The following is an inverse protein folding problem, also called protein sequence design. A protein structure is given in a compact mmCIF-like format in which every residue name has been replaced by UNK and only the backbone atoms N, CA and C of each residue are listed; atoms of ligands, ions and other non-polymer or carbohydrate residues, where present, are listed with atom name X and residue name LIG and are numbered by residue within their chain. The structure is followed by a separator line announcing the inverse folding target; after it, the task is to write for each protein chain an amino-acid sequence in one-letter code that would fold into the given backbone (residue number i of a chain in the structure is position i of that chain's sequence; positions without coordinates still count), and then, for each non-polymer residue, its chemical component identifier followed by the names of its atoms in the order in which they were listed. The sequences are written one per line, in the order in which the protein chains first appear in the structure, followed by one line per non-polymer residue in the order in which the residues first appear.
data_IF_913328895607
#
_entry.id   IF_913328895607
#
_cell.length_a   1.000
_cell.length_b   1.000
_cell.length_c   1.000
_cell.angle_alpha   90.00
_cell.angle_beta   90.00
_cell.angle_gamma   90.00
#
_symmetry.space_group_name_H-M   'P 1'
#
loop_
_entity.id
_entity.type
_entity.pdbx_description
1 polymer ?
#
# COMPACT_ATOMS: atom_id res chain seq x y z
N UNK A 1 22.21 -21.78 -19.14
CA UNK A 1 23.06 -22.40 -18.32
C UNK A 1 22.38 -23.10 -16.86
N UNK A 2 22.53 -24.35 -17.08
CA UNK A 2 22.34 -24.94 -16.29
C UNK A 2 23.48 -25.08 -14.65
N UNK A 3 23.22 -23.88 -13.89
CA UNK A 3 23.85 -23.94 -13.30
C UNK A 3 23.59 -25.10 -12.22
N UNK A 4 24.90 -26.07 -11.89
CA UNK A 4 24.66 -27.33 -11.13
C UNK A 4 24.27 -27.06 -9.59
N UNK A 5 23.06 -27.48 -9.45
CA UNK A 5 22.40 -27.54 -8.26
C UNK A 5 23.05 -28.15 -7.61
N UNK A 6 23.82 -28.03 -6.21
CA UNK A 6 24.47 -28.27 -4.49
C UNK A 6 23.99 -28.62 -4.37
N UNK A 7 23.77 -30.35 -4.23
CA UNK A 7 23.21 -31.34 -3.08
C UNK A 7 24.23 -31.50 -2.30
N UNK A 8 23.50 -31.40 -0.81
CA UNK A 8 24.17 -32.26 0.51
C UNK A 8 24.80 -33.50 -0.15
N UNK A 9 26.00 -34.39 -0.13
CA UNK A 9 26.35 -35.08 -0.03
C UNK A 9 26.71 -35.87 1.33
N UNK A 10 26.71 -34.88 2.17
CA UNK A 10 27.29 -35.50 3.59
C UNK A 10 26.38 -35.73 4.72
N UNK A 11 26.30 -36.31 5.44
CA UNK A 11 24.82 -36.58 6.81
C UNK A 11 25.28 -35.56 7.19
N UNK A 12 24.63 -34.94 7.90
CA UNK A 12 24.66 -33.84 8.90
C UNK A 12 23.91 -34.13 9.63
N UNK A 13 22.97 -34.94 9.95
CA UNK A 13 21.85 -35.70 11.06
C UNK A 13 22.41 -35.24 11.98
N UNK A 14 23.43 -35.54 12.36
CA UNK A 14 24.19 -35.60 13.90
C UNK A 14 24.61 -34.18 14.65
N UNK A 15 24.46 -33.20 13.52
CA UNK A 15 25.07 -31.97 13.95
C UNK A 15 24.38 -31.42 15.00
N UNK A 16 24.59 -31.00 16.15
CA UNK A 16 24.14 -29.84 16.78
C UNK A 16 22.97 -28.74 16.12
N UNK A 17 23.47 -28.28 15.04
CA UNK A 17 22.93 -27.31 14.02
C UNK A 17 22.18 -27.61 13.08
N UNK A 18 21.78 -29.03 13.20
CA UNK A 18 20.63 -29.50 11.90
C UNK A 18 19.24 -29.72 12.30
N UNK A 19 18.32 -29.05 11.88
CA UNK A 19 16.62 -29.08 11.95
C UNK A 19 16.25 -29.84 10.44
N UNK A 20 15.06 -30.68 10.36
CA UNK A 20 14.22 -31.03 8.81
C UNK A 20 13.94 -29.92 8.40
N UNK A 21 13.40 -28.59 9.04
CA UNK A 21 13.05 -27.38 8.62
C UNK A 21 14.38 -26.32 8.38
N UNK A 22 15.41 -26.82 8.37
CA UNK A 22 16.68 -26.13 7.86
C UNK A 22 17.35 -26.63 7.24
N UNK A 23 16.93 -28.14 6.94
CA UNK A 23 17.83 -28.88 5.93
C UNK A 23 17.93 -28.37 4.78
N UNK A 24 19.11 -28.63 4.03
CA UNK A 24 18.89 -28.31 2.42
C UNK A 24 17.73 -28.78 1.44
N UNK A 25 16.79 -28.20 0.66
CA UNK A 25 15.81 -28.83 -0.12
C UNK A 25 16.73 -29.60 -1.42
N UNK A 26 16.10 -30.72 -1.21
CA UNK A 26 16.96 -31.90 -2.04
C UNK A 26 16.01 -31.79 -3.72
N UNK A 27 16.86 -32.08 -4.62
CA UNK A 27 16.54 -31.58 -5.97
C UNK A 27 15.01 -32.01 -6.39
N UNK A 28 14.75 -33.20 -5.80
CA UNK A 28 13.48 -34.32 -6.06
C UNK A 28 12.28 -33.19 -5.45
N UNK A 29 12.61 -32.86 -4.00
CA UNK A 29 11.55 -31.80 -3.64
C UNK A 29 11.22 -30.49 -3.91
N UNK A 30 12.01 -30.10 -5.00
CA UNK A 30 11.99 -28.87 -5.60
C UNK A 30 10.87 -28.99 -6.75
N UNK A 31 9.65 -28.47 -6.25
CA UNK A 31 8.12 -28.61 -6.98
C UNK A 31 8.14 -27.18 -7.97
N UNK A 32 8.64 -26.22 -7.58
CA UNK A 32 8.42 -24.64 -8.10
C UNK A 32 8.87 -24.36 -9.44
N UNK A 33 8.38 -24.36 -10.31
CA UNK A 33 8.53 -23.84 -11.35
C UNK A 33 8.45 -22.10 -12.12
N UNK A 34 8.87 -22.11 -12.92
CA UNK A 34 8.80 -20.75 -13.37
C UNK A 34 7.34 -19.82 -13.20
N UNK A 35 6.16 -20.47 -13.65
CA UNK A 35 4.85 -19.89 -13.42
C UNK A 35 4.59 -19.30 -11.82
N UNK A 36 5.05 -20.86 -10.97
CA UNK A 36 4.89 -20.48 -9.81
C UNK A 36 5.53 -19.60 -9.26
N UNK A 37 6.77 -19.16 -9.45
CA UNK A 37 7.74 -18.21 -9.00
C UNK A 37 6.83 -16.31 -9.76
N UNK A 38 6.40 -16.90 -11.01
CA UNK A 38 5.54 -15.35 -11.42
C UNK A 38 4.34 -15.28 -11.14
N UNK A 39 4.17 -16.44 -10.81
CA UNK A 39 2.73 -16.01 -9.73
C UNK A 39 2.69 -15.29 -8.52
N UNK A 40 3.59 -15.82 -7.74
CA UNK A 40 4.05 -15.41 -6.35
C UNK A 40 4.29 -14.24 -6.08
N UNK A 41 5.40 -13.53 -7.37
CA UNK A 41 5.46 -12.10 -8.09
C UNK A 41 4.69 -11.03 -8.07
N UNK A 42 3.62 -11.70 -8.94
CA UNK A 42 2.72 -11.04 -9.34
C UNK A 42 1.34 -10.63 -7.78
N UNK A 43 1.39 -11.94 -7.00
CA UNK A 43 0.84 -11.59 -5.57
C UNK A 43 0.91 -10.44 -4.97
N UNK A 44 2.99 -10.59 -4.79
CA UNK A 44 3.45 -9.59 -4.20
C UNK A 44 3.66 -8.21 -4.82
N UNK A 45 3.15 -8.19 -5.93
CA UNK A 45 3.00 -6.62 -6.74
C UNK A 45 1.86 -6.05 -6.68
N UNK A 46 0.60 -7.00 -6.52
CA UNK A 46 -0.86 -6.47 -6.73
C UNK A 46 -1.54 -7.04 -5.18
N UNK A 47 -1.11 -5.87 -4.29
CA UNK A 47 -1.57 -5.59 -3.09
C UNK A 47 -2.08 -4.35 -2.78
N UNK A 48 -3.12 -3.97 -1.50
CA UNK A 48 -3.27 -2.44 -0.83
C UNK A 48 -2.44 -1.53 -1.30
N UNK A 49 -1.08 -2.26 -0.14
CA UNK A 49 -0.25 -1.03 -0.26
C UNK A 49 0.27 -0.36 -1.20
N UNK A 50 0.87 -0.85 -2.07
CA UNK A 50 1.00 -0.46 -3.36
C UNK A 50 0.08 0.45 -3.95
N UNK A 51 -1.57 0.59 -3.83
CA UNK A 51 -2.19 1.06 -4.44
C UNK A 51 -2.36 2.34 -3.86
N UNK A 52 -2.49 2.34 -2.50
CA UNK A 52 -2.68 3.49 -1.24
C UNK A 52 -1.29 4.32 -1.55
N UNK A 53 -0.07 4.14 -1.93
CA UNK A 53 1.14 4.61 -1.94
C UNK A 53 1.23 5.20 -3.31
N UNK A 54 0.62 4.96 -4.56
CA UNK A 54 0.62 5.67 -5.61
C UNK A 54 -0.40 6.75 -5.49
N UNK A 55 -1.96 6.38 -4.89
CA UNK A 55 -2.84 7.44 -4.33
C UNK A 55 -2.30 8.74 -3.45
N UNK A 56 -1.47 8.06 -2.86
CA UNK A 56 -0.71 9.02 -1.69
C UNK A 56 0.66 10.02 -2.48
N UNK A 57 0.86 9.43 -3.60
CA UNK A 57 1.48 10.39 -4.22
C UNK A 57 1.45 11.43 -5.53
N UNK A 58 0.19 10.90 -5.57
CA UNK A 58 -0.93 12.02 -6.46
C UNK A 58 -1.41 12.92 -5.36
N UNK A 59 -2.03 12.33 -4.35
CA UNK A 59 -2.37 13.28 -3.37
C UNK A 59 -1.22 14.32 -2.87
N UNK A 60 -0.48 14.31 -2.54
CA UNK A 60 1.08 15.16 -2.44
C UNK A 60 0.86 15.96 -3.66
N UNK A 61 0.59 15.99 -4.71
CA UNK A 61 0.95 16.87 -5.66
C UNK A 61 1.90 16.50 -7.11
N UNK A 62 1.84 15.37 -6.54
CA UNK A 62 3.10 14.66 -7.89
C UNK A 62 2.43 14.40 -9.24
N UNK A 63 2.92 14.08 -10.67
CA UNK A 63 1.68 13.71 -11.43
C UNK A 63 1.96 12.31 -11.38
N UNK A 64 0.91 11.53 -12.28
CA UNK A 64 0.76 9.87 -12.13
C UNK A 64 2.04 9.47 -13.14
N UNK A 65 2.58 10.26 -13.52
CA UNK A 65 3.47 9.77 -14.82
C UNK A 65 4.83 9.71 -13.92
N UNK A 66 4.75 10.92 -13.19
CA UNK A 66 6.58 11.11 -11.83
C UNK A 66 6.31 10.23 -11.42
N UNK A 67 5.20 9.67 -10.51
CA UNK A 67 4.40 8.30 -9.10
C UNK A 67 5.25 7.00 -10.39
N UNK A 68 4.35 6.86 -11.30
CA UNK A 68 5.22 5.40 -12.13
C UNK A 68 6.62 5.16 -12.31
N UNK A 69 7.43 6.48 -12.70
CA UNK A 69 8.04 6.11 -13.34
C UNK A 69 9.21 6.23 -11.99
N UNK A 70 8.80 6.86 -10.69
CA UNK A 70 9.47 7.01 -9.18
C UNK A 70 9.31 5.59 -8.60
N UNK A 71 8.27 4.34 -8.64
CA UNK A 71 7.78 3.71 -8.65
C UNK A 71 8.33 2.46 -9.03
N UNK A 72 8.48 2.61 -10.56
CA UNK A 72 9.44 1.92 -11.50
C UNK A 72 10.95 1.56 -11.11
N UNK A 73 11.08 2.47 -10.98
CA UNK A 73 12.75 2.75 -10.88
C UNK A 73 12.85 2.33 -9.55
N UNK A 74 12.30 2.42 -8.09
CA UNK A 74 12.71 2.08 -7.07
C UNK A 74 12.55 0.56 -6.91
N UNK A 75 11.64 0.05 -8.09
CA UNK A 75 11.42 -1.66 -8.01
C UNK A 75 12.91 -1.80 -9.24
N UNK A 76 13.27 -1.28 -10.01
CA UNK A 76 14.30 -1.92 -10.63
C UNK A 76 15.48 -2.37 -9.67
N UNK A 77 15.60 -0.86 -8.88
CA UNK A 77 16.57 -0.41 -7.99
C UNK A 77 16.50 -2.07 -7.04
N UNK A 78 16.10 -2.25 -6.11
CA UNK A 78 15.56 -3.18 -5.45
C UNK A 78 15.55 -4.30 -5.83
N UNK A 79 15.35 -4.57 -7.16
CA UNK A 79 15.46 -6.13 -7.76
C UNK A 79 16.90 -6.61 -7.78
N UNK A 80 17.82 -5.67 -8.07
CA UNK A 80 19.15 -6.49 -8.30
C UNK A 80 19.61 -6.64 -6.98
N UNK A 81 20.04 -5.80 -5.72
CA UNK A 81 20.11 -6.78 -4.66
C UNK A 81 19.28 -8.40 -4.12
N UNK A 82 18.02 -8.01 -4.50
CA UNK A 82 17.09 -9.18 -4.03
C UNK A 82 17.92 -10.37 -5.16
N UNK A 83 17.77 -10.12 -6.35
CA UNK A 83 18.19 -11.27 -7.00
C UNK A 83 19.00 -12.14 -6.73
N UNK A 84 20.28 -11.12 -6.69
CA UNK A 84 21.83 -11.68 -5.70
C UNK A 84 21.10 -12.29 -4.61
N UNK A 85 20.52 -11.77 -3.53
CA UNK A 85 20.28 -12.59 -2.47
C UNK A 85 19.24 -14.09 -2.66
N UNK A 86 18.75 -13.99 -3.40
CA UNK A 86 17.52 -15.13 -3.48
C UNK A 86 18.65 -16.32 -4.68
N UNK A 87 19.66 -15.82 -5.84
CA UNK A 87 20.90 -16.64 -5.75
C UNK A 87 20.89 -17.98 -5.59
N UNK A 88 21.38 -17.59 -4.26
CA UNK A 88 22.03 -18.54 -3.16
C UNK A 88 21.40 -19.49 -2.51
N UNK A 89 20.12 -19.09 -2.27
CA UNK A 89 18.83 -19.74 -1.90
C UNK A 89 18.21 -20.87 -2.98
N UNK A 90 18.31 -20.64 -4.08
CA UNK A 90 18.19 -21.43 -5.19
C UNK A 90 19.16 -22.66 -5.24
N UNK A 91 20.71 -21.62 -5.78
CA UNK A 91 21.57 -22.76 -5.80
C UNK A 91 21.64 -23.74 -4.59
N UNK A 92 21.70 -23.79 -3.35
CA UNK A 92 22.02 -24.30 -2.08
C UNK A 92 20.50 -25.07 -1.70
N UNK A 93 19.70 -24.64 -2.05
CA UNK A 93 18.16 -25.10 -0.97
C UNK A 93 18.21 -24.78 -0.01
N UNK A 94 18.87 -23.84 0.46
CA UNK A 94 19.06 -24.08 2.26
C UNK A 94 18.17 -22.51 2.77
N UNK A 95 17.45 -22.00 3.66
CA UNK A 95 17.00 -20.81 3.62
C UNK A 95 17.75 -19.74 4.56
N UNK A 96 17.12 -18.82 4.32
CA UNK A 96 17.68 -17.15 5.09
C UNK A 96 18.79 -17.50 6.31
N UNK A 97 18.26 -18.20 7.17
CA UNK A 97 18.90 -18.37 8.51
C UNK A 97 20.26 -19.35 8.53
N UNK A 98 20.21 -20.23 7.78
CA UNK A 98 21.34 -21.07 6.90
C UNK A 98 22.40 -20.35 6.53
N UNK A 99 22.25 -19.31 5.85
CA UNK A 99 22.92 -18.64 4.43
C UNK A 99 23.48 -17.72 5.61
N UNK A 100 23.11 -17.03 6.35
CA UNK A 100 23.20 -15.57 7.13
C UNK A 100 24.58 -16.33 8.23
N UNK A 101 24.54 -17.73 8.40
CA UNK A 101 25.64 -18.48 9.29
C UNK A 101 26.89 -17.46 8.43
N UNK A 102 26.99 -17.72 7.19
CA UNK A 102 28.59 -17.34 6.90
C UNK A 102 28.83 -15.61 6.98
N UNK A 103 27.87 -15.10 6.98
CA UNK A 103 27.69 -13.45 7.85
C UNK A 103 27.82 -13.22 8.94
N UNK A 104 26.98 -13.75 9.49
CA UNK A 104 26.63 -13.05 11.06
C UNK A 104 27.36 -14.13 12.10
N UNK A 105 27.38 -15.68 11.70
CA UNK A 105 28.31 -16.65 12.31
C UNK A 105 27.34 -17.06 13.04
N UNK A 106 27.37 -18.71 14.02
CA UNK A 106 26.51 -19.48 14.04
C UNK A 106 25.25 -18.64 15.14
N UNK A 107 25.61 -18.04 15.87
CA UNK A 107 25.01 -17.17 17.00
C UNK A 107 24.65 -15.99 16.49
N UNK A 108 25.26 -15.27 15.74
CA UNK A 108 24.24 -14.13 15.48
C UNK A 108 23.67 -13.75 14.60
N UNK A 109 23.39 -14.49 13.89
CA UNK A 109 22.41 -14.97 12.72
C UNK A 109 20.48 -15.13 13.36
N UNK A 110 20.72 -15.48 14.52
CA UNK A 110 19.20 -15.35 15.62
C UNK A 110 18.98 -14.02 15.56
N UNK A 111 19.86 -13.18 15.66
CA UNK A 111 19.47 -11.88 16.16
C UNK A 111 18.52 -11.57 14.72
N UNK A 112 19.64 -11.42 13.47
CA UNK A 112 18.78 -11.02 12.08
C UNK A 112 17.77 -11.82 12.07
N UNK A 113 17.66 -13.09 12.37
CA UNK A 113 16.45 -13.71 11.70
C UNK A 113 15.31 -13.54 12.46
N UNK A 114 15.12 -13.23 14.03
CA UNK A 114 14.56 -12.61 14.78
C UNK A 114 14.00 -11.47 14.26
N UNK A 115 14.74 -10.37 14.25
CA UNK A 115 14.63 -8.87 13.67
C UNK A 115 13.78 -9.18 11.99
N UNK A 116 13.99 -10.09 11.01
CA UNK A 116 13.45 -10.18 10.08
C UNK A 116 12.04 -11.16 10.43
N UNK A 117 11.63 -11.77 10.95
CA UNK A 117 9.96 -12.25 11.68
C UNK A 117 9.37 -11.32 12.44
N UNK A 118 10.06 -10.13 13.29
CA UNK A 118 9.10 -9.45 14.07
C UNK A 118 8.88 -8.14 12.67
N UNK A 119 9.35 -8.30 11.89
CA UNK A 119 8.68 -7.13 10.68
C UNK A 119 8.09 -7.86 9.56
N UNK A 120 7.57 -9.59 9.39
CA UNK A 120 7.08 -10.28 8.72
C UNK A 120 5.81 -10.53 9.38
N UNK A 121 5.96 -10.44 10.86
CA UNK A 121 4.42 -9.93 12.14
C UNK A 121 3.91 -9.15 11.24
N UNK A 122 4.64 -7.61 11.33
CA UNK A 122 3.96 -6.22 11.77
C UNK A 122 3.37 -6.29 9.93
N UNK A 123 3.63 -7.38 8.92
CA UNK A 123 3.48 -6.42 7.70
C UNK A 123 2.17 -7.77 7.26
N UNK A 124 2.48 -8.78 8.08
CA UNK A 124 1.09 -9.69 8.27
C UNK A 124 0.06 -9.21 9.20
N UNK A 125 0.27 -8.54 10.13
CA UNK A 125 -0.81 -8.01 10.72
C UNK A 125 -1.62 -7.03 9.83
N UNK A 126 -0.68 -5.79 9.42
CA UNK A 126 -1.52 -5.39 8.21
C UNK A 126 -1.98 -5.73 7.17
N UNK A 127 -1.39 -6.56 6.77
CA UNK A 127 -2.38 -7.02 5.88
C UNK A 127 -3.67 -7.95 6.01
N UNK A 128 -3.37 -8.50 7.06
CA UNK A 128 -4.79 -9.12 7.45
C UNK A 128 -5.56 -8.33 7.98
N UNK A 129 -5.32 -6.83 8.42
CA UNK A 129 -6.32 -6.24 8.71
C UNK A 129 -7.06 -5.32 7.50
N UNK A 130 -6.47 -5.39 6.47
CA UNK A 130 -6.98 -4.72 5.82
C UNK A 130 -7.82 -6.12 4.61
N UNK A 131 -7.55 -6.91 4.42
CA UNK A 131 -8.45 -8.23 4.10
C UNK A 131 -9.68 -8.23 5.02
N UNK A 132 -9.60 -8.00 6.09
CA UNK A 132 -10.71 -8.21 7.18
C UNK A 132 -11.79 -6.69 6.84
N UNK A 133 -11.35 -5.35 6.56
CA UNK A 133 -11.49 -4.56 6.34
C UNK A 133 -12.59 -4.66 4.73
N UNK A 134 -12.06 -5.57 4.16
CA UNK A 134 -12.75 -6.10 2.65
C UNK A 134 -14.28 -7.00 3.17
N UNK A 135 -13.81 -8.14 3.85
CA UNK A 135 -14.92 -8.81 4.72
C UNK A 135 -16.36 -8.25 5.08
N UNK A 136 -15.45 -7.27 5.77
CA UNK A 136 -16.48 -6.01 6.54
C UNK A 136 -17.28 -5.43 5.66
N UNK A 137 -16.93 -4.69 4.34
CA UNK A 137 -17.43 -3.89 3.40
C UNK A 137 -18.30 -4.73 2.35
N UNK A 138 -17.88 -5.94 2.56
CA UNK A 138 -18.82 -7.07 1.52
C UNK A 138 -20.20 -7.90 2.81
N UNK A 139 -19.85 -7.67 4.00
CA UNK A 139 -20.85 -7.86 5.24
C UNK A 139 -22.00 -6.49 4.95
N UNK A 140 -21.75 -5.36 4.87
CA UNK A 140 -22.45 -4.21 5.27
C UNK A 140 -23.17 -4.42 3.38
N UNK A 141 -22.27 -4.27 2.38
CA UNK A 141 -22.57 -4.55 1.47
C UNK A 141 -24.26 -5.42 1.06
N UNK A 142 -24.06 -6.47 1.36
CA UNK A 142 -24.95 -7.62 1.70
C UNK A 142 -26.27 -7.61 2.24
N UNK A 143 -25.59 -6.72 3.64
CA UNK A 143 -27.15 -6.47 4.82
C UNK A 143 -27.63 -4.93 4.32
N UNK A 144 -27.09 -4.36 3.72
CA UNK A 144 -27.62 -2.81 3.02
C UNK A 144 -27.19 -1.81 4.46
N UNK A 145 -26.29 -2.84 5.44
CA UNK A 145 -25.74 -2.30 6.85
C UNK A 145 -25.07 -0.29 6.50
N UNK A 146 -24.97 0.44 6.58
CA UNK A 146 -23.89 1.66 6.63
C UNK A 146 -22.64 1.30 7.59
N UNK A 147 -21.56 1.20 6.93
CA UNK A 147 -20.59 0.70 7.43
C UNK A 147 -20.01 1.92 8.28
N UNK A 148 -19.56 1.59 9.47
CA UNK A 148 -19.15 2.81 10.66
C UNK A 148 -17.28 3.51 10.23
N UNK A 149 -17.63 4.86 10.91
CA UNK A 149 -16.45 5.17 9.88
C UNK A 149 -15.00 5.20 10.93
N UNK A 150 -15.88 4.96 12.12
CA UNK A 150 -14.65 5.10 12.95
C UNK A 150 -14.12 3.47 13.40
N UNK A 151 -13.46 2.97 14.38
CA UNK A 151 -13.16 2.31 15.21
C UNK A 151 -14.80 1.26 15.49
N UNK A 152 -14.94 -0.06 14.68
CA UNK A 152 -16.04 -1.04 14.87
C UNK A 152 -16.24 -2.15 15.52
N UNK A 153 -17.17 -3.03 16.03
CA UNK A 153 -16.62 -4.34 16.33
C UNK A 153 -17.16 -5.06 15.15
N UNK A 154 -17.55 -5.01 14.30
CA UNK A 154 -17.67 -5.79 12.49
C UNK A 154 -16.44 -5.85 11.92
N UNK A 155 -15.46 -4.78 11.99
CA UNK A 155 -14.21 -4.89 11.75
C UNK A 155 -13.54 -5.51 12.39
N UNK A 156 -13.32 -5.74 14.03
CA UNK A 156 -12.97 -6.34 14.10
C UNK A 156 -12.82 -7.86 14.03
N UNK A 157 -14.41 -8.43 13.95
CA UNK A 157 -14.99 -9.36 13.31
C UNK A 157 -14.60 -10.02 12.39
N UNK A 158 -14.36 -8.97 11.13
CA UNK A 158 -13.72 -9.26 9.89
C UNK A 158 -12.38 -9.63 10.11
N UNK A 159 -11.54 -8.88 10.41
CA UNK A 159 -9.90 -8.81 11.03
C UNK A 159 -10.13 -10.58 11.60
N UNK A 160 -10.66 -10.77 12.49
CA UNK A 160 -11.02 -12.57 12.89
C UNK A 160 -11.25 -13.08 12.42
N UNK A 161 -12.12 -13.09 11.13
CA UNK A 161 -12.82 -13.95 10.24
C UNK A 161 -11.03 -14.31 9.09
N UNK A 162 -10.47 -13.19 9.00
CA UNK A 162 -9.84 -13.02 7.83
C UNK A 162 -8.45 -13.89 7.92
N UNK A 163 -8.08 -13.68 9.65
CA UNK A 163 -6.60 -14.02 10.29
C UNK A 163 -6.94 -15.59 10.04
N UNK A 164 -8.16 -16.18 11.07
CA UNK A 164 -8.32 -17.53 11.29
C UNK A 164 -8.41 -18.18 9.83
N UNK A 165 -8.66 -17.42 8.64
CA UNK A 165 -8.64 -18.30 7.28
C UNK A 165 -7.35 -18.55 6.76
N UNK A 166 -6.45 -17.36 6.61
CA UNK A 166 -5.09 -17.17 6.83
C UNK A 166 -4.14 -18.36 7.75
N UNK A 167 -5.36 -18.49 8.76
CA UNK A 167 -3.70 -19.80 9.15
C UNK A 167 -4.49 -20.92 9.20
N UNK A 168 -5.56 -21.44 8.70
CA UNK A 168 -6.51 -22.58 7.86
C UNK A 168 -4.99 -23.26 6.63
N UNK A 169 -4.90 -21.94 5.97
CA UNK A 169 -3.90 -22.44 4.91
C UNK A 169 -2.53 -22.40 5.28
N UNK A 170 -2.15 -21.67 6.03
CA UNK A 170 -0.17 -22.03 6.50
C UNK A 170 -0.50 -23.24 7.68
N UNK A 171 -1.67 -23.49 7.88
CA UNK A 171 -1.50 -24.79 8.57
C UNK A 171 -1.31 -26.25 7.61
N UNK A 172 -1.82 -26.04 6.54
CA UNK A 172 -1.53 -27.51 5.45
C UNK A 172 -0.46 -27.31 4.79
N UNK A 173 0.72 -26.04 5.17
CA UNK A 173 2.26 -25.70 4.77
C UNK A 173 1.93 -25.51 2.94
N UNK A 174 3.09 -25.21 2.92
CA UNK A 174 4.03 -24.16 1.62
C UNK A 174 3.28 -24.73 0.02
N UNK A 175 2.60 -26.33 -0.10
CA UNK A 175 2.27 -26.51 -1.23
C UNK A 175 0.73 -25.93 -1.40
N UNK A 176 0.11 -25.73 -0.72
CA UNK A 176 -1.00 -25.43 -0.33
C UNK A 176 -1.38 -23.63 -0.86
N UNK A 177 -0.50 -23.06 -0.11
CA UNK A 177 -0.22 -21.53 -0.52
C UNK A 177 0.05 -21.76 -1.96
N UNK A 178 1.06 -22.28 -2.36
CA UNK A 178 1.64 -22.29 -3.89
C UNK A 178 -0.07 -22.95 -4.93
N UNK A 179 -0.52 -23.44 -4.45
CA UNK A 179 -1.65 -24.12 -5.30
C UNK A 179 -2.43 -22.45 -5.04
N UNK A 180 -2.74 -22.25 -3.79
CA UNK A 180 -3.65 -20.56 -3.67
C UNK A 180 -3.22 -19.46 -4.20
N UNK A 181 -1.71 -18.96 -4.63
CA UNK A 181 -1.00 -18.07 -5.46
C UNK A 181 -0.97 -18.78 -6.47
N UNK A 182 -1.01 -19.64 -7.24
CA UNK A 182 -1.39 -19.67 -8.84
C UNK A 182 -2.53 -19.86 -9.12
N UNK A 183 -3.41 -19.97 -8.43
CA UNK A 183 -5.50 -19.77 -8.40
C UNK A 183 -4.75 -18.02 -8.32
N UNK A 184 -5.07 -16.78 -7.66
CA UNK A 184 -4.75 -16.00 -7.33
C UNK A 184 -4.30 -15.04 -8.39
N UNK A 185 -3.35 -15.61 -8.70
CA UNK A 185 -2.45 -14.15 -9.56
C UNK A 185 -3.17 -14.39 -10.77
N UNK A 186 -4.04 -15.11 -11.77
CA UNK A 186 -4.53 -14.83 -12.95
C UNK A 186 -5.81 -14.18 -12.47
N UNK A 187 -6.42 -14.42 -11.21
CA UNK A 187 -7.57 -13.80 -10.86
C UNK A 187 -7.63 -12.09 -10.34
N UNK A 188 -6.27 -11.64 -9.66
CA UNK A 188 -5.89 -10.77 -9.65
C UNK A 188 -5.93 -9.85 -10.95
N UNK A 189 -4.96 -10.07 -11.53
CA UNK A 189 -4.91 -9.61 -13.28
C UNK A 189 -5.79 -9.19 -13.95
N UNK A 190 -7.27 -10.31 -13.92
CA UNK A 190 -8.24 -10.07 -14.38
C UNK A 190 -8.76 -8.79 -13.62
N UNK A 191 -9.47 -8.95 -12.12
CA UNK A 191 -10.26 -8.13 -11.67
C UNK A 191 -9.18 -6.83 -11.81
N UNK A 192 -8.01 -6.52 -11.87
CA UNK A 192 -7.02 -5.48 -12.11
C UNK A 192 -7.34 -5.23 -13.42
N UNK A 193 -7.35 -5.70 -14.37
CA UNK A 193 -8.10 -4.97 -15.78
C UNK A 193 -9.45 -4.64 -15.65
N UNK A 194 -10.55 -5.37 -14.82
CA UNK A 194 -11.70 -5.25 -14.77
C UNK A 194 -12.16 -3.51 -14.45
N UNK A 195 -11.17 -3.56 -13.25
CA UNK A 195 -11.50 -2.03 -12.45
C UNK A 195 -11.08 -1.31 -13.39
N UNK A 196 -9.64 -0.85 -14.03
CA UNK A 196 -9.63 0.11 -14.88
C UNK A 196 -10.38 0.23 -15.92
N UNK A 197 -11.58 -0.68 -16.16
CA UNK A 197 -12.09 -0.25 -17.84
C UNK A 197 -13.42 -0.13 -17.03
N UNK A 198 -13.73 -0.48 -15.81
CA UNK A 198 -14.88 -0.06 -14.79
C UNK A 198 -14.47 1.47 -14.82
N UNK A 199 -13.55 1.79 -14.42
CA UNK A 199 -13.16 3.30 -13.36
C UNK A 199 -13.01 4.09 -14.58
N UNK A 200 -12.25 3.62 -16.24
CA UNK A 200 -12.61 4.36 -17.32
C UNK A 200 -13.56 4.49 -17.68
N UNK A 201 -15.15 3.59 -18.08
CA UNK A 201 -16.09 4.51 -18.32
C UNK A 201 -17.09 5.13 -16.92
N UNK A 202 -16.97 4.95 -15.70
CA UNK A 202 -17.12 5.31 -15.18
C UNK A 202 -16.74 7.14 -15.08
N UNK A 203 -15.41 7.28 -15.68
CA UNK A 203 -14.71 8.38 -15.62
C UNK A 203 -15.12 9.26 -16.70
N UNK A 204 -15.68 8.72 -17.53
CA UNK A 204 -15.79 9.57 -18.84
C UNK A 204 -14.86 8.92 -19.93
N UNK A 205 -13.84 7.57 -19.84
CA UNK A 205 -12.88 7.37 -20.52
C UNK A 205 -11.39 7.61 -20.41
N UNK A 206 -11.12 6.48 -20.65
CA UNK A 206 -9.15 6.69 -19.76
C UNK A 206 -8.76 7.66 -20.29
N UNK A 207 -8.38 8.06 -21.48
CA UNK A 207 -7.99 9.88 -21.70
C UNK A 207 -8.30 10.73 -20.50
N UNK A 208 -9.80 10.72 -20.29
CA UNK A 208 -10.00 11.64 -19.61
C UNK A 208 -9.59 11.93 -18.17
N UNK A 209 -9.64 10.30 -17.39
CA UNK A 209 -9.15 10.30 -16.20
C UNK A 209 -7.68 10.55 -16.22
N UNK A 210 -7.13 10.33 -17.22
CA UNK A 210 -5.55 10.49 -16.74
C UNK A 210 -5.43 12.29 -17.39
N UNK A 211 -6.53 13.18 -18.00
CA UNK A 211 -6.34 14.23 -18.13
C UNK A 211 -6.61 15.31 -16.43
N UNK A 212 -7.66 14.37 -15.71
CA UNK A 212 -8.24 14.64 -14.54
C UNK A 212 -7.30 14.40 -13.54
N UNK A 213 -6.35 13.54 -13.74
CA UNK A 213 -5.25 13.76 -13.06
C UNK A 213 -4.93 14.39 -12.56
N UNK A 214 -4.25 15.82 -13.71
CA UNK A 214 -3.38 16.89 -13.55
C UNK A 214 -4.05 18.04 -12.55
N UNK A 215 -5.69 17.83 -12.59
CA UNK A 215 -5.91 18.88 -11.82
C UNK A 215 -5.68 17.92 -10.10
N UNK A 216 -5.60 16.86 -9.57
CA UNK A 216 -5.36 16.14 -8.38
C UNK A 216 -3.44 16.78 -7.84
N UNK A 217 -2.52 17.07 -8.92
CA UNK A 217 -1.50 17.99 -8.67
C UNK A 217 -1.58 19.29 -8.65
N UNK A 218 -2.73 19.83 -8.59
CA UNK A 218 -2.79 21.35 -7.88
C UNK A 218 -2.93 21.20 -6.77
N UNK A 219 -2.74 22.28 -5.32
CA UNK A 219 -2.95 21.70 -4.22
C UNK A 219 -4.57 22.31 -4.15
N UNK A 220 -5.16 21.72 -3.20
CA UNK A 220 -6.50 22.21 -3.01
C UNK A 220 -6.85 23.65 -2.46
N UNK A 221 -5.38 24.21 -1.44
CA UNK A 221 -5.65 25.75 -1.23
C UNK A 221 -4.13 25.81 -1.18
N UNK A 222 -3.85 27.49 -1.65
CA UNK A 222 -2.75 28.07 -1.45
C UNK A 222 -2.89 29.17 -0.69
N UNK A 223 -1.94 28.86 0.34
CA UNK A 223 -1.69 30.02 1.57
C UNK A 223 -0.91 30.92 1.18
N UNK A 224 -1.47 32.44 0.56
CA UNK A 224 -0.49 33.06 0.40
C UNK A 224 -0.37 34.31 1.85
N UNK A 225 1.03 34.82 2.51
CA UNK A 225 0.96 35.38 3.55
C UNK A 225 1.65 37.06 2.75
N UNK A 226 0.76 37.87 2.24
CA UNK A 226 1.32 39.43 2.37
C UNK A 226 1.74 40.17 3.84
N UNK A 227 2.17 41.04 4.18
CA UNK A 227 2.49 41.84 5.01
C UNK A 227 1.38 41.72 6.28
N UNK A 228 0.20 42.43 5.50
CA UNK A 228 -1.28 43.16 5.69
C UNK A 228 -2.26 41.70 6.16
N UNK A 229 -2.21 40.85 5.26
CA UNK A 229 -2.93 39.94 5.10
C UNK A 229 -2.64 38.22 4.98
N UNK A 230 -3.22 37.15 5.14
CA UNK A 230 -3.39 36.00 4.79
C UNK A 230 -4.14 35.23 3.71
N UNK A 231 -3.67 35.45 2.38
CA UNK A 231 -4.72 35.15 1.22
C UNK A 231 -4.91 33.43 1.19
N UNK A 232 -6.27 32.66 1.66
CA UNK A 232 -6.46 31.58 0.58
C UNK A 232 -6.73 31.00 -0.58
N UNK A 233 -6.14 30.87 -1.63
CA UNK A 233 -6.61 30.84 -2.75
C UNK A 233 -7.02 29.41 -3.01
N UNK A 234 -8.45 29.37 -3.28
CA UNK A 234 -9.44 27.75 -3.37
C UNK A 234 -8.72 27.29 -4.47
N UNK A 235 -8.48 26.15 -5.30
CA UNK A 235 -8.33 25.69 -6.48
C UNK A 235 -9.44 24.16 -6.57
N UNK A 236 -10.85 24.63 -6.88
CA UNK A 236 -11.94 23.95 -6.77
C UNK A 236 -11.40 22.66 -7.53
N UNK A 237 -12.27 21.49 -6.96
CA UNK A 237 -12.08 20.56 -8.40
C UNK A 237 -13.47 20.39 -9.67
N UNK A 238 -13.19 19.58 -10.53
CA UNK A 238 -14.04 19.71 -11.60
C UNK A 238 -14.19 18.22 -12.28
N UNK A 239 -15.66 18.39 -12.53
CA UNK A 239 -16.07 17.11 -13.47
C UNK A 239 -15.40 17.00 -15.00
N UNK A 240 -15.56 16.20 -15.40
CA UNK A 240 -15.84 15.98 -16.83
C UNK A 240 -16.31 16.96 -17.91
N UNK A 241 -16.96 17.36 -17.41
CA UNK A 241 -17.88 18.73 -18.27
C UNK A 241 -17.92 19.84 -18.19
N UNK A 242 -16.48 19.99 -16.83
CA UNK A 242 -15.74 21.33 -16.21
C UNK A 242 -16.88 22.09 -15.05
N UNK A 243 -17.93 21.21 -14.83
CA UNK A 243 -18.72 21.73 -13.75
C UNK A 243 -18.16 21.76 -12.23
N UNK A 244 -18.16 22.21 -11.30
CA UNK A 244 -17.50 22.25 -9.99
C UNK A 244 -18.42 21.29 -9.01
N UNK A 245 -17.06 20.42 -8.61
CA UNK A 245 -17.65 19.35 -7.51
C UNK A 245 -18.14 19.95 -6.21
N UNK A 246 -17.70 21.29 -6.25
CA UNK A 246 -18.50 21.32 -4.80
C UNK A 246 -19.07 22.79 -5.57
N UNK A 247 -20.53 23.10 -4.58
CA UNK A 247 -21.36 24.30 -5.20
C UNK A 247 -21.05 25.30 -4.09
N UNK A 248 -20.66 24.96 -2.94
CA UNK A 248 -20.12 26.14 -1.87
C UNK A 248 -19.12 25.90 -0.76
N UNK A 249 -18.35 26.44 -0.19
CA UNK A 249 -17.00 26.25 -0.17
C UNK A 249 -17.19 27.35 1.93
N UNK A 250 -16.54 26.94 2.55
CA UNK A 250 -16.55 27.46 3.72
C UNK A 250 -14.69 27.26 4.45
N UNK A 251 -14.32 28.41 5.12
CA UNK A 251 -13.08 28.64 5.57
C UNK A 251 -13.23 28.62 7.33
N UNK A 252 -12.76 27.93 8.15
CA UNK A 252 -12.97 28.14 9.53
C UNK A 252 -11.25 27.48 9.81
N UNK A 253 -10.89 29.19 10.81
CA UNK A 253 -9.82 29.35 11.28
C UNK A 253 -9.22 29.72 12.82
N UNK A 254 -8.42 29.59 13.31
CA UNK A 254 -8.68 29.65 14.64
C UNK A 254 -8.29 30.84 15.08
N UNK A 255 -8.98 31.99 15.70
CA UNK A 255 -8.76 33.21 16.06
C UNK A 255 -8.31 33.58 17.51
N UNK A 256 -7.51 34.59 17.67
CA UNK A 256 -6.14 34.79 18.42
C UNK A 256 -6.69 34.16 20.37
N UNK A 257 -7.82 34.09 20.59
CA UNK A 257 -8.46 33.13 21.85
C UNK A 257 -8.34 31.78 21.63
N UNK A 258 -7.92 31.21 20.92
CA UNK A 258 -7.93 29.45 20.26
C UNK A 258 -9.16 29.05 19.82
N UNK A 259 -10.14 29.76 19.51
CA UNK A 259 -11.58 29.13 19.51
C UNK A 259 -11.62 29.51 17.35
N UNK A 260 -12.27 28.25 17.01
CA UNK A 260 -12.28 28.27 15.30
C UNK A 260 -13.73 29.61 15.60
N UNK A 261 -13.02 30.39 14.28
CA UNK A 261 -14.72 30.91 13.73
C UNK A 261 -14.28 30.36 12.17
N UNK A 262 -15.46 30.22 11.94
CA UNK A 262 -16.13 29.81 10.44
C UNK A 262 -16.49 31.15 9.99
N UNK A 263 -16.25 31.27 8.59
CA UNK A 263 -16.87 32.27 7.69
C UNK A 263 -18.19 31.92 7.25
N UNK A 264 -18.85 32.63 7.06
CA UNK A 264 -19.89 32.39 5.95
C UNK A 264 -19.87 31.28 4.94
N UNK A 265 -21.04 30.28 4.69
CA UNK A 265 -20.88 29.67 3.24
C UNK A 265 -21.31 30.27 2.30
N UNK A 266 -19.81 30.54 1.17
CA UNK A 266 -19.55 31.11 0.15
C UNK A 266 -19.90 30.32 -0.93
N UNK A 267 -20.19 30.58 -2.34
CA UNK A 267 -20.62 29.97 -3.80
C UNK A 267 -19.29 29.89 -4.22
N UNK A 268 -19.02 28.81 -4.99
CA UNK A 268 -17.92 28.42 -5.23
C UNK A 268 -18.23 29.60 -7.23
N UNK A 269 -17.76 30.84 -7.12
CA UNK A 269 -18.15 31.23 -8.53
C UNK A 269 -16.96 31.31 -9.64
N UNK A 270 -15.87 30.99 -8.83
CA UNK A 270 -15.02 31.44 -9.74
C UNK A 270 -13.65 30.31 -10.11
N UNK A 271 -13.01 29.75 -11.10
CA UNK A 271 -11.67 29.36 -10.91
C UNK A 271 -10.47 29.41 -9.49
N UNK A 272 -10.98 30.25 -9.12
CA UNK A 272 -9.59 30.48 -7.88
C UNK A 272 -10.54 31.18 -7.09
N UNK A 273 -11.33 30.72 -5.95
CA UNK A 273 -11.82 31.59 -5.02
C UNK A 273 -10.14 32.21 -3.78
N UNK A 274 -9.95 33.67 -4.29
CA UNK A 274 -9.59 33.96 -3.08
C UNK A 274 -10.30 34.61 -2.16
N UNK A 275 -9.92 34.43 -0.63
CA UNK A 275 -10.18 34.88 0.19
C UNK A 275 -9.56 35.55 1.27
N UNK A 276 -9.16 36.74 1.46
CA UNK A 276 -8.14 37.58 3.07
C UNK A 276 -8.63 37.20 4.00
N UNK A 277 -8.13 36.91 4.42
CA UNK A 277 -7.73 36.97 6.05
C UNK A 277 -7.15 37.94 6.58
N UNK A 278 -7.75 39.40 7.99
CA UNK A 278 -7.24 39.92 8.51
C UNK A 278 -5.65 39.14 9.44
N UNK A 279 -4.66 39.76 9.33
CA UNK A 279 -3.43 39.35 10.40
C UNK A 279 -4.08 39.57 12.03
N UNK A 280 -4.42 40.24 12.09
CA UNK A 280 -5.10 40.82 13.62
C UNK A 280 -5.72 39.69 14.19
N UNK A 281 -6.59 38.90 13.14
CA UNK A 281 -7.67 38.42 14.23
C UNK A 281 -6.77 36.91 13.81
N UNK A 282 -5.67 36.58 13.48
CA UNK A 282 -5.48 34.92 13.69
C UNK A 282 -4.36 34.49 14.50
N UNK A 283 -4.36 33.25 14.99
CA UNK A 283 -3.56 32.46 15.24
C UNK A 283 -2.58 31.96 14.40
N UNK A 284 -1.24 32.30 13.76
CA UNK A 284 -0.66 31.95 13.06
C UNK A 284 0.06 30.59 13.41
N UNK A 285 0.30 30.54 15.00
CA UNK A 285 1.01 29.29 15.58
C UNK A 285 0.15 28.04 14.85
N UNK A 286 -0.89 27.99 15.45
CA UNK A 286 -2.09 27.00 15.87
C UNK A 286 -2.43 27.04 14.01
N UNK A 287 -2.17 27.92 13.20
CA UNK A 287 -2.95 27.09 11.44
C UNK A 287 -2.31 26.94 10.79
N UNK A 288 -0.95 26.28 11.08
CA UNK A 288 0.07 25.43 10.59
C UNK A 288 0.06 24.11 11.02
N UNK A 289 -1.27 23.62 11.56
CA UNK A 289 -1.59 21.92 11.80
C UNK A 289 -3.12 21.71 11.45
N UNK A 290 -3.19 21.78 10.19
CA UNK A 290 -5.03 21.21 9.38
C UNK A 290 -4.53 19.86 8.67
N UNK A 291 -5.29 19.09 9.35
CA UNK A 291 -5.55 17.54 8.59
C UNK A 291 -6.29 17.97 7.34
N UNK A 292 -6.27 17.05 6.19
CA UNK A 292 -6.57 17.57 5.18
C UNK A 292 -8.26 16.35 4.73
N UNK A 293 -9.27 17.27 5.67
CA UNK A 293 -10.47 16.28 5.23
C UNK A 293 -11.06 17.16 4.08
N UNK A 294 -11.74 16.34 2.60
CA UNK A 294 -12.41 16.79 2.14
C UNK A 294 -13.74 16.51 2.73
#
# INVERSE_FOLDING_TARGET
MTEKIHTLTEDVSESPLYNEHLAPVPPEKRTWNLWNLAAIWIGMAVCIPTYILASYMIKSGLSWQASLVIIGLANLIITVPMVLNGHAGVKYGVPFPVLGRASFGTNGIHIASLLRAIVACGWFGVQTWIGGLAFYAIWNALTGSQGALGLDVGKFIGFGVFWAINLHFIWYGTEHIKWLESLAAPILVLIGILLIIWGSSEGGGFATVLKQGKQLESPAAILKSDNSALQVELTPLKNSDGSFKAEEYQISFPDVSGKHKALEWSPLTTETAVVSLNRDELDIAASQSGDKTV
#
